data_IF_954937324150
#
_entry.id   IF_954937324150
#
_cell.length_a   1.000
_cell.length_b   1.000
_cell.length_c   1.000
_cell.angle_alpha   90.00
_cell.angle_beta   90.00
_cell.angle_gamma   90.00
#
_symmetry.space_group_name_H-M   'P 1'
#
loop_
_entity.id
_entity.type
_entity.pdbx_description
1 polymer ?
#
# COMPACT_ATOMS: atom_id res chain seq x y z
N UNK A 1 -13.97 -4.29 -15.63
CA UNK A 1 -12.43 -4.57 -15.45
C UNK A 1 -12.07 -5.77 -16.42
N UNK A 2 -11.37 -6.37 -17.25
CA UNK A 2 -10.49 -7.09 -17.60
C UNK A 2 -9.90 -7.59 -16.38
N UNK A 3 -10.12 -9.15 -17.00
CA UNK A 3 -9.32 -10.48 -15.58
C UNK A 3 -7.59 -10.09 -15.91
N UNK A 4 -6.80 -9.74 -16.56
CA UNK A 4 -5.87 -9.28 -16.74
C UNK A 4 -5.58 -8.01 -15.90
N UNK A 5 -6.12 -7.38 -16.44
CA UNK A 5 -6.27 -5.93 -15.14
C UNK A 5 -6.32 -5.96 -13.48
N UNK A 6 -7.10 -7.06 -13.30
CA UNK A 6 -7.53 -7.30 -12.26
C UNK A 6 -5.99 -8.19 -11.48
N UNK A 7 -5.76 -9.16 -12.57
CA UNK A 7 -4.53 -9.68 -11.86
C UNK A 7 -3.31 -8.89 -11.41
N UNK A 8 -3.11 -8.10 -12.34
CA UNK A 8 -2.25 -7.17 -12.51
C UNK A 8 -2.14 -5.98 -11.36
N UNK A 9 -3.54 -5.71 -10.93
CA UNK A 9 -3.40 -4.80 -9.86
C UNK A 9 -3.03 -6.09 -8.54
N UNK A 10 -3.97 -6.88 -8.28
CA UNK A 10 -3.75 -7.82 -7.56
C UNK A 10 -1.62 -8.19 -7.43
N UNK A 11 -1.34 -8.27 -8.53
CA UNK A 11 0.46 -8.66 -8.30
C UNK A 11 1.06 -7.37 -7.73
N UNK A 12 0.57 -5.64 -8.16
CA UNK A 12 1.65 -4.99 -7.42
C UNK A 12 1.01 -4.52 -6.28
N UNK A 13 -0.31 -4.84 -6.13
CA UNK A 13 -0.52 -4.76 -4.53
C UNK A 13 0.18 -5.91 -3.67
N UNK A 14 0.57 -7.14 -3.83
CA UNK A 14 0.94 -8.28 -3.31
C UNK A 14 2.56 -7.49 -3.42
N UNK A 15 3.46 -7.22 -4.13
CA UNK A 15 4.23 -6.54 -4.01
C UNK A 15 5.00 -5.68 -3.43
N UNK A 16 4.02 -4.42 -3.14
CA UNK A 16 3.96 -3.36 -2.30
C UNK A 16 3.84 -3.66 -0.89
N UNK A 17 2.29 -4.80 -0.71
CA UNK A 17 2.47 -4.92 0.94
C UNK A 17 4.05 -5.76 1.56
N UNK A 18 4.17 -6.45 0.63
CA UNK A 18 5.68 -7.49 1.10
C UNK A 18 6.83 -6.40 0.51
N UNK A 19 6.88 -5.25 0.44
CA UNK A 19 8.26 -4.19 0.14
C UNK A 19 7.86 -3.46 2.19
N UNK A 20 6.43 -3.06 2.03
CA UNK A 20 5.77 -1.83 3.47
C UNK A 20 6.44 -2.98 4.64
N UNK A 21 5.85 -4.47 4.50
CA UNK A 21 6.21 -5.07 5.88
C UNK A 21 7.62 -5.19 6.04
N UNK A 22 8.94 -5.36 5.07
CA UNK A 22 10.40 -5.15 5.18
C UNK A 22 10.65 -4.17 5.72
N UNK A 23 10.24 -3.65 5.30
CA UNK A 23 10.88 -1.44 5.56
C UNK A 23 11.07 -1.39 7.17
N UNK A 24 11.88 -1.10 8.06
CA UNK A 24 11.90 -0.64 8.79
C UNK A 24 11.37 0.83 9.19
N UNK A 25 10.30 1.02 9.91
CA UNK A 25 9.38 2.18 10.00
C UNK A 25 9.77 2.58 11.51
N UNK A 26 10.51 2.44 12.18
CA UNK A 26 10.82 3.25 13.11
C UNK A 26 11.45 4.20 13.45
N UNK A 27 11.03 5.21 14.19
CA UNK A 27 10.66 6.92 13.88
C UNK A 27 9.93 7.35 12.94
N UNK A 28 8.91 6.73 11.86
CA UNK A 28 8.18 6.82 10.83
C UNK A 28 7.08 7.25 11.37
N UNK A 29 6.08 8.51 10.88
CA UNK A 29 4.82 8.65 11.39
C UNK A 29 3.75 7.72 9.94
N UNK A 30 3.06 7.72 10.99
CA UNK A 30 1.65 6.70 10.10
C UNK A 30 1.35 7.64 8.52
N UNK A 31 1.55 8.84 8.61
CA UNK A 31 1.26 10.00 7.38
C UNK A 31 2.64 9.13 6.78
N UNK A 32 4.04 9.38 6.50
CA UNK A 32 5.05 8.83 5.93
C UNK A 32 5.04 7.27 5.48
N UNK A 33 4.65 6.16 6.33
CA UNK A 33 3.99 4.79 5.45
C UNK A 33 2.86 5.39 4.40
N UNK A 34 2.19 6.12 4.95
CA UNK A 34 0.79 5.97 3.82
C UNK A 34 1.24 6.59 2.55
N UNK A 35 2.10 8.19 2.31
CA UNK A 35 2.75 8.04 1.21
C UNK A 35 3.72 7.45 0.54
N UNK A 36 4.40 6.62 1.15
CA UNK A 36 5.64 5.50 0.74
C UNK A 36 4.77 4.52 0.14
N UNK A 37 3.47 4.09 0.50
CA UNK A 37 2.78 3.40 -0.30
C UNK A 37 2.45 3.23 -1.04
N UNK A 38 1.78 4.67 -1.22
CA UNK A 38 0.82 5.35 -2.04
C UNK A 38 1.64 5.90 -3.56
N UNK A 39 2.81 6.16 -3.12
CA UNK A 39 3.66 6.76 -4.12
C UNK A 39 4.93 5.16 -4.78
N UNK A 40 4.55 4.06 -3.65
CA UNK A 40 4.96 2.74 -4.80
C UNK A 40 3.90 2.10 -5.45
N UNK A 41 2.55 2.09 -5.18
CA UNK A 41 1.75 1.37 -6.12
C UNK A 41 1.52 2.55 -7.49
N UNK A 42 1.96 3.77 -7.10
CA UNK A 42 2.15 4.62 -8.47
C UNK A 42 2.92 4.43 -9.24
N UNK A 43 4.36 4.66 -8.48
CA UNK A 43 5.41 3.96 -9.28
C UNK A 43 5.22 2.77 -10.21
N UNK A 44 4.66 2.22 -9.77
CA UNK A 44 4.48 0.55 -10.61
C UNK A 44 3.27 0.28 -12.12
N UNK A 45 3.02 2.09 -11.92
CA UNK A 45 1.67 2.24 -13.20
C UNK A 45 0.45 1.83 -12.49
N UNK A 46 -0.11 1.67 -11.30
CA UNK A 46 -1.49 1.32 -10.83
C UNK A 46 -1.83 2.61 -9.94
N UNK A 47 -3.34 2.79 -9.85
CA UNK A 47 -3.50 3.77 -8.74
C UNK A 47 -4.59 3.09 -7.87
N UNK A 48 -4.36 3.81 -6.48
CA UNK A 48 -5.07 3.32 -5.44
C UNK A 48 -6.43 3.11 -5.46
N UNK A 49 -7.07 1.93 -4.88
CA UNK A 49 -8.36 1.74 -4.86
C UNK A 49 -9.05 2.55 -3.90
N UNK A 50 -8.64 3.18 -2.91
CA UNK A 50 -8.49 3.66 -1.97
C UNK A 50 -7.77 4.05 -0.60
N UNK A 51 -7.78 5.53 -0.33
CA UNK A 51 -6.01 5.93 0.66
C UNK A 51 -6.27 4.86 1.46
N UNK A 52 -4.78 4.27 1.55
CA UNK A 52 -3.89 3.75 2.44
C UNK A 52 -3.95 3.47 3.81
N UNK A 53 -4.83 2.84 4.49
CA UNK A 53 -4.96 2.55 5.73
C UNK A 53 -3.88 1.84 6.57
N UNK A 54 -3.36 2.45 7.45
CA UNK A 54 -2.17 2.23 8.49
C UNK A 54 -2.83 2.59 9.99
N UNK A 55 -3.75 1.57 10.58
CA UNK A 55 -4.12 1.48 11.56
C UNK A 55 -3.17 1.01 12.95
N UNK A 56 -3.24 1.68 13.95
CA UNK A 56 -2.25 1.32 15.11
C UNK A 56 -3.35 1.02 16.03
N UNK A 57 -2.93 -0.30 17.03
CA UNK A 57 -3.57 -0.46 17.94
C UNK A 57 -4.97 -1.11 18.09
N UNK A 58 -5.99 -0.42 18.56
CA UNK A 58 -7.14 -0.23 18.89
C UNK A 58 -8.26 -0.17 17.75
N UNK A 59 -7.01 1.06 16.68
CA UNK A 59 -7.61 1.44 15.46
C UNK A 59 -8.37 0.28 14.91
N UNK A 60 -9.36 -0.11 14.36
CA UNK A 60 -9.58 -1.34 13.28
C UNK A 60 -9.43 -1.17 11.79
N UNK A 61 -10.06 -0.11 11.59
CA UNK A 61 -10.07 0.16 9.69
C UNK A 61 -10.56 1.81 9.85
N UNK A 62 -10.17 2.16 8.38
CA UNK A 62 -10.16 3.54 8.21
C UNK A 62 -9.49 4.66 9.14
#
# INVERSE_FOLDING_TARGET
MQIEDYLKAGKIAGEVRENVRKKDWINATLAEICEYTESEIIKRGAKCAFPVNVSMNEIAAH
#
